data_IF_872265361947
#
_entry.id   IF_872265361947
#
_cell.length_a   1.000
_cell.length_b   1.000
_cell.length_c   1.000
_cell.angle_alpha   90.00
_cell.angle_beta   90.00
_cell.angle_gamma   90.00
#
_symmetry.space_group_name_H-M   'P 1'
#
loop_
_entity.id
_entity.type
_entity.pdbx_description
1 polymer ?
#
# COMPACT_ATOMS: atom_id res chain seq x y z
N UNK A 1 4.90 -5.61 14.41
CA UNK A 1 3.61 -6.63 13.91
C UNK A 1 3.97 -7.78 13.33
N UNK A 2 3.12 -8.54 13.40
CA UNK A 2 3.82 -9.71 12.41
C UNK A 2 3.21 -9.66 11.20
N UNK A 3 3.43 -10.78 9.99
CA UNK A 3 2.91 -11.34 8.81
C UNK A 3 1.95 -11.33 8.81
N UNK A 4 0.85 -12.31 9.94
CA UNK A 4 -0.47 -12.96 9.66
C UNK A 4 -1.18 -12.04 10.66
N UNK A 5 -0.52 -11.51 12.02
CA UNK A 5 -1.64 -9.83 12.03
C UNK A 5 -1.87 -8.72 11.15
N UNK A 6 -0.71 -8.71 10.65
CA UNK A 6 -0.97 -7.56 8.94
C UNK A 6 -2.14 -8.10 8.21
N UNK A 7 -2.08 -9.46 7.40
CA UNK A 7 -2.80 -10.13 6.78
C UNK A 7 -4.20 -10.22 7.48
N UNK A 8 -3.94 -10.14 8.57
CA UNK A 8 -5.64 -10.83 9.81
C UNK A 8 -6.48 -8.92 9.51
N UNK A 9 -5.45 -8.04 9.00
CA UNK A 9 -6.38 -6.52 9.09
C UNK A 9 -7.08 -6.55 7.64
N UNK A 10 -6.55 -7.13 6.62
CA UNK A 10 -7.45 -7.21 5.39
C UNK A 10 -8.55 -7.98 4.96
N UNK A 11 -8.81 -9.19 6.62
CA UNK A 11 -10.08 -10.34 6.21
C UNK A 11 -10.98 -9.63 6.06
N UNK A 12 -12.05 -10.10 5.54
CA UNK A 12 -13.45 -9.37 5.02
C UNK A 12 -13.14 -8.17 3.96
N UNK A 13 -12.01 -7.90 3.48
CA UNK A 13 -12.12 -6.82 2.41
C UNK A 13 -11.79 -7.26 1.04
N UNK A 14 -12.28 -6.85 0.20
CA UNK A 14 -12.68 -7.63 -1.09
C UNK A 14 -11.09 -7.27 -1.81
N UNK A 15 -9.90 -7.57 -1.72
CA UNK A 15 -8.46 -7.40 -2.22
C UNK A 15 -8.58 -7.99 -3.71
N UNK A 16 -8.34 -7.04 -4.89
CA UNK A 16 -8.07 -7.96 -5.81
C UNK A 16 -7.07 -9.05 -5.81
N UNK A 17 -7.20 -9.80 -6.50
CA UNK A 17 -6.42 -11.51 -6.50
C UNK A 17 -4.91 -11.07 -6.94
N UNK A 18 -4.51 -9.77 -7.66
CA UNK A 18 -3.12 -9.33 -7.48
C UNK A 18 -3.13 -8.00 -8.24
N UNK A 19 -2.91 -7.35 -7.82
CA UNK A 19 -2.40 -5.72 -8.04
C UNK A 19 -1.71 -5.56 -8.78
N UNK A 20 -1.91 -4.28 -10.06
CA UNK A 20 -1.05 -4.20 -10.73
C UNK A 20 0.45 -3.66 -10.07
N UNK A 21 1.46 -4.13 -10.66
CA UNK A 21 2.95 -3.94 -10.02
C UNK A 21 3.50 -2.22 -10.32
N UNK A 22 2.63 -1.68 -11.03
CA UNK A 22 2.79 -0.11 -11.17
C UNK A 22 2.58 0.51 -9.94
N UNK A 23 1.25 0.35 -9.62
CA UNK A 23 0.45 0.72 -8.50
C UNK A 23 1.17 0.39 -7.17
N UNK A 24 1.67 -0.54 -6.87
CA UNK A 24 2.54 -1.37 -6.23
C UNK A 24 4.27 -0.59 -6.37
N UNK A 25 4.60 -0.28 -7.10
CA UNK A 25 5.54 0.48 -7.10
C UNK A 25 5.77 2.25 -6.85
N UNK A 26 4.56 2.38 -7.38
CA UNK A 26 4.08 4.25 -7.16
C UNK A 26 3.79 4.06 -5.97
N UNK A 27 3.20 3.23 -4.98
CA UNK A 27 2.96 3.17 -3.54
C UNK A 27 3.89 3.14 -2.86
N UNK A 28 4.87 2.04 -3.20
CA UNK A 28 6.17 2.04 -2.45
C UNK A 28 7.27 3.39 -2.31
N UNK A 29 7.28 4.05 -3.57
CA UNK A 29 7.82 5.33 -3.60
C UNK A 29 7.46 6.23 -2.97
N UNK A 30 6.18 6.31 -2.69
CA UNK A 30 5.23 7.10 -1.88
C UNK A 30 5.89 6.82 -0.43
N UNK A 31 5.71 5.68 0.21
CA UNK A 31 5.97 5.05 1.69
C UNK A 31 7.70 5.61 1.82
N UNK A 32 8.66 5.96 0.85
CA UNK A 32 9.97 6.19 0.54
C UNK A 32 9.78 8.37 0.59
N UNK A 33 8.82 9.05 0.80
CA UNK A 33 8.70 10.31 0.92
C UNK A 33 7.94 10.26 2.36
N UNK A 34 6.83 9.31 2.36
CA UNK A 34 6.38 9.84 3.33
C UNK A 34 6.53 9.87 4.73
N UNK A 35 6.44 11.02 5.76
CA UNK A 35 7.38 11.37 7.08
C UNK A 35 8.39 12.20 6.88
N UNK A 36 8.96 12.09 5.51
CA UNK A 36 9.77 13.59 4.89
C UNK A 36 9.88 15.21 5.80
N UNK A 37 8.68 15.24 6.03
CA UNK A 37 8.32 16.99 5.94
C UNK A 37 6.82 16.90 6.45
N UNK A 38 6.32 17.77 7.64
CA UNK A 38 4.86 17.80 8.34
C UNK A 38 3.88 17.80 7.33
N UNK A 39 4.35 18.80 6.35
CA UNK A 39 3.76 19.16 5.10
C UNK A 39 2.54 18.15 3.73
N UNK A 40 4.44 16.90 4.02
CA UNK A 40 4.32 15.84 2.91
C UNK A 40 3.45 14.65 3.98
N UNK A 41 3.20 14.69 5.21
CA UNK A 41 2.14 13.71 6.33
C UNK A 41 0.81 13.59 5.41
N UNK A 42 0.00 14.41 4.61
CA UNK A 42 -1.02 14.02 4.13
C UNK A 42 -1.29 13.64 3.23
N UNK A 43 -2.25 12.82 3.59
CA UNK A 43 -2.23 11.16 3.17
C UNK A 43 -2.82 10.94 2.18
N UNK A 44 -4.16 12.34 1.80
CA UNK A 44 -4.64 12.58 0.64
C UNK A 44 -3.85 12.79 -0.69
N UNK A 45 -2.93 14.15 -0.03
CA UNK A 45 -1.94 14.55 -1.36
C UNK A 45 -1.20 13.50 -1.71
N UNK A 46 -0.52 12.89 -0.80
CA UNK A 46 0.44 11.22 -1.24
C UNK A 46 -0.56 10.34 -1.99
N UNK A 47 -1.55 10.46 -1.99
CA UNK A 47 -2.08 9.78 -2.67
C UNK A 47 -2.26 10.03 -4.05
N UNK A 48 -3.06 11.37 -4.15
CA UNK A 48 -2.99 12.03 -5.25
C UNK A 48 -1.92 12.42 -6.39
N UNK A 49 -0.75 12.13 -5.33
CA UNK A 49 0.86 12.66 -6.05
C UNK A 49 1.35 11.69 -6.73
N UNK A 50 1.13 10.58 -6.28
CA UNK A 50 1.30 9.16 -6.40
C UNK A 50 0.18 8.36 -7.52
N UNK A 51 -0.62 9.15 -8.08
CA UNK A 51 -1.33 8.55 -8.55
C UNK A 51 -2.56 7.30 -8.03
N UNK A 52 -2.73 7.16 -6.55
CA UNK A 52 -3.37 6.17 -6.15
C UNK A 52 -4.74 6.93 -5.57
N UNK A 53 -4.92 8.27 -5.97
CA UNK A 53 -6.32 8.88 -6.18
C UNK A 53 -7.26 8.05 -6.99
N UNK A 54 -8.49 7.84 -6.84
CA UNK A 54 -9.29 7.67 -8.09
C UNK A 54 -9.62 8.62 -8.91
N UNK A 55 -9.18 8.44 -10.20
CA UNK A 55 -9.63 9.51 -11.33
C UNK A 55 -10.96 8.86 -12.13
N UNK A 56 -11.46 10.23 -12.74
CA UNK A 56 -13.01 9.84 -13.56
C UNK A 56 -12.91 8.98 -14.71
N UNK A 57 -11.04 9.17 -15.32
CA UNK A 57 -10.78 7.57 -16.34
C UNK A 57 -10.42 6.40 -16.00
N UNK A 58 -10.31 5.96 -14.42
CA UNK A 58 -10.12 4.79 -14.13
C UNK A 58 -11.40 3.82 -14.38
N UNK A 59 -10.51 2.48 -15.01
CA UNK A 59 -11.48 1.74 -15.31
C UNK A 59 -12.08 1.34 -14.02
N UNK A 60 -13.16 0.49 -13.76
CA UNK A 60 -13.80 0.09 -12.63
C UNK A 60 -12.71 -1.01 -11.82
N UNK A 61 -11.83 -1.73 -12.39
CA UNK A 61 -10.83 -2.45 -12.14
C UNK A 61 -9.88 -1.52 -11.27
N UNK A 62 -9.48 -0.68 -11.86
CA UNK A 62 -8.25 0.39 -11.09
C UNK A 62 -9.11 0.96 -10.27
N UNK A 63 -10.47 1.89 -10.14
CA UNK A 63 -10.55 1.81 -9.05
C UNK A 63 -10.59 1.56 -7.48
N UNK A 64 -11.23 -0.03 -8.12
CA UNK A 64 -11.22 -1.39 -7.06
C UNK A 64 -9.41 -1.24 -6.36
N UNK A 65 -8.14 -1.36 -7.11
CA UNK A 65 -7.20 -1.71 -7.11
C UNK A 65 -6.46 -0.43 -5.75
N UNK A 66 -7.13 0.86 -6.29
CA UNK A 66 -6.61 1.85 -6.03
C UNK A 66 -7.00 2.36 -4.30
N UNK A 67 -8.58 1.88 -4.67
CA UNK A 67 -9.61 1.85 -3.08
C UNK A 67 -8.45 0.55 -2.37
N UNK A 68 -8.59 -0.38 -2.48
CA UNK A 68 -7.89 -1.31 -1.59
C UNK A 68 -6.44 -1.11 -1.31
N UNK A 69 -5.50 -0.41 -2.16
CA UNK A 69 -4.33 0.10 -1.93
C UNK A 69 -4.34 1.08 -0.98
N UNK A 70 -5.13 2.38 -1.30
CA UNK A 70 -5.48 3.41 -0.04
C UNK A 70 -5.60 2.89 0.91
N UNK A 71 -6.61 1.58 1.45
CA UNK A 71 -6.65 1.36 2.63
C UNK A 71 -5.50 0.65 2.85
N UNK A 72 -4.51 -0.39 2.40
CA UNK A 72 -3.48 -0.86 3.27
C UNK A 72 -2.31 0.06 3.27
N UNK A 73 -2.52 0.94 2.78
CA UNK A 73 -1.44 2.03 3.05
C UNK A 73 -1.52 2.50 3.96
N UNK A 74 -2.82 2.89 3.74
CA UNK A 74 -3.39 3.54 5.82
C UNK A 74 -3.26 2.67 6.48
N UNK A 75 -3.42 1.61 6.46
CA UNK A 75 -2.89 0.59 7.57
C UNK A 75 -1.56 0.11 7.82
N UNK A 76 -0.39 0.43 6.89
CA UNK A 76 0.95 0.69 7.02
C UNK A 76 1.20 1.91 8.06
N UNK A 77 0.94 2.37 7.37
CA UNK A 77 0.95 4.13 8.20
C UNK A 77 0.98 4.26 9.76
N UNK A 78 -0.71 3.55 9.68
CA UNK A 78 -0.96 3.33 11.50
C UNK A 78 -0.19 1.99 12.01
N UNK A 79 0.67 1.13 10.92
CA UNK A 79 1.58 -0.03 11.96
C UNK A 79 2.51 0.53 12.59
N UNK A 80 3.13 1.52 12.63
CA UNK A 80 4.36 1.90 12.88
C UNK A 80 5.65 1.11 12.39
N UNK A 81 5.88 0.63 11.63
CA UNK A 81 6.29 0.26 10.39
C UNK A 81 7.32 1.50 9.69
N UNK A 82 8.88 1.08 9.75
CA UNK A 82 9.73 1.89 9.23
C UNK A 82 8.99 2.06 7.51
N UNK A 83 9.68 3.55 7.41
CA UNK A 83 9.65 3.12 5.89
C UNK A 83 10.13 2.98 4.64
N UNK A 84 11.08 2.09 5.38
CA UNK A 84 11.99 0.71 4.55
C UNK A 84 11.00 -0.08 4.32
N UNK A 85 10.25 -0.82 5.03
CA UNK A 85 10.00 -1.81 5.50
C UNK A 85 8.52 -1.70 5.17
N UNK A 86 7.66 -0.86 5.22
CA UNK A 86 6.69 -0.06 4.28
C UNK A 86 6.52 -0.36 2.81
N UNK A 87 7.19 0.27 2.27
CA UNK A 87 7.57 0.96 1.29
C UNK A 87 7.87 -0.69 0.46
N UNK A 88 9.05 -1.70 1.29
CA UNK A 88 9.32 -3.31 0.63
C UNK A 88 8.43 -3.99 0.89
N UNK A 89 7.18 -3.52 1.65
CA UNK A 89 6.02 -4.28 2.16
C UNK A 89 5.12 -4.52 0.81
N UNK A 90 5.02 -3.22 0.40
CA UNK A 90 4.02 -2.76 -0.43
C UNK A 90 4.48 -3.26 -1.38
N UNK A 91 5.56 -2.92 -1.84
CA UNK A 91 6.26 -3.29 -3.22
C UNK A 91 6.27 -4.88 -4.03
N UNK A 92 6.33 -5.62 -2.65
CA UNK A 92 5.80 -7.03 -2.57
C UNK A 92 4.85 -7.40 -2.11
N UNK A 93 3.60 -6.56 -2.31
CA UNK A 93 2.54 -7.04 -1.86
C UNK A 93 1.97 -8.03 -2.46
N UNK A 94 2.12 -8.64 -3.65
CA UNK A 94 1.76 -9.60 -4.32
C UNK A 94 2.15 -10.86 -3.72
N UNK A 95 3.45 -10.91 -3.54
CA UNK A 95 4.50 -11.63 -2.95
C UNK A 95 4.30 -11.81 -1.36
N UNK A 96 3.54 -11.12 -0.53
CA UNK A 96 3.43 -11.54 0.28
C UNK A 96 2.59 -12.51 1.01
N UNK A 97 1.70 -13.41 0.30
CA UNK A 97 1.01 -14.60 0.62
C UNK A 97 1.56 -15.73 -0.29
N UNK A 98 2.92 -15.50 -1.01
CA UNK A 98 3.73 -16.76 -1.31
C UNK A 98 4.52 -17.33 -0.33
N UNK A 99 4.84 -18.74 -0.30
CA UNK A 99 5.70 -19.51 0.56
C UNK A 99 7.29 -18.94 0.05
N UNK A 100 8.08 -18.40 1.10
CA UNK A 100 9.47 -17.61 0.45
C UNK A 100 9.76 -16.27 0.82
N UNK A 101 8.61 -15.23 0.97
CA UNK A 101 8.78 -14.02 1.36
C UNK A 101 9.18 -14.05 2.50
N UNK A 102 10.49 -13.16 2.97
CA UNK A 102 10.84 -12.97 3.70
C UNK A 102 9.93 -11.35 4.82
N UNK A 103 9.19 -11.77 5.83
CA UNK A 103 8.63 -10.72 6.11
C UNK A 103 9.52 -9.40 6.94
N UNK A 104 9.47 -8.16 6.54
CA UNK A 104 10.17 -7.39 7.57
C UNK A 104 10.54 -6.97 8.75
N UNK A 105 11.52 -7.52 9.90
CA UNK A 105 11.54 -7.22 11.14
C UNK A 105 11.34 -6.02 11.58
#
# INVERSE_FOLDING_TARGET
MKRDEFLQQFEGIVLPEAFDQRLLDQAAEMFGRWGKSSHLSDREHLFEAYGLAAKQDDSPEEEMQKTALRFICTRIMQAEFSRKDAADLIRNFNKIKYPGYQWVE
#
